data_IF_070117873116
#
_entry.id   IF_070117873116
#
_cell.length_a   1.000
_cell.length_b   1.000
_cell.length_c   1.000
_cell.angle_alpha   90.00
_cell.angle_beta   90.00
_cell.angle_gamma   90.00
#
_symmetry.space_group_name_H-M   'P 1'
#
loop_
_entity.id
_entity.type
_entity.pdbx_description
1 polymer ?
#
# COMPACT_ATOMS: atom_id res chain seq x y z
N UNK A 1 -1.04 16.60 -2.20
CA UNK A 1 -0.77 15.11 -3.05
C UNK A 1 -1.25 15.22 -4.24
N UNK A 2 -1.22 14.68 -5.63
CA UNK A 2 -1.87 13.86 -6.54
C UNK A 2 -2.88 12.66 -6.36
N UNK A 3 -4.43 12.53 -6.95
CA UNK A 3 -5.17 12.02 -6.77
C UNK A 3 -4.46 10.16 -6.62
N UNK A 4 -3.64 10.33 -8.13
CA UNK A 4 -2.89 9.02 -8.48
C UNK A 4 -1.70 9.17 -7.23
N UNK A 5 -1.23 9.55 -6.61
CA UNK A 5 -0.38 9.13 -5.32
C UNK A 5 -1.23 9.29 -4.25
N UNK A 6 -1.92 9.35 -3.47
CA UNK A 6 -2.73 9.27 -2.67
C UNK A 6 -3.21 7.99 -2.99
N UNK A 7 -3.65 7.49 -4.54
CA UNK A 7 -4.41 6.31 -4.67
C UNK A 7 -2.78 5.04 -4.05
N UNK A 8 -1.54 5.58 -4.50
CA UNK A 8 -0.33 4.70 -4.08
C UNK A 8 -0.08 4.52 -3.10
N UNK A 9 -0.26 6.01 -1.80
CA UNK A 9 -0.09 5.27 -0.79
C UNK A 9 -1.29 5.33 0.28
N UNK A 10 -2.30 4.71 -0.39
CA UNK A 10 -3.86 4.17 0.48
C UNK A 10 -4.15 4.88 1.51
N UNK A 11 -4.03 6.42 1.00
CA UNK A 11 -4.39 7.83 1.84
C UNK A 11 -5.99 7.82 1.26
N UNK A 12 -6.93 8.26 2.04
CA UNK A 12 -8.66 8.61 0.89
C UNK A 12 -8.21 9.63 0.10
N UNK A 13 -9.25 9.94 -0.54
CA UNK A 13 -8.83 10.81 -1.70
C UNK A 13 -9.63 12.62 -0.88
N UNK A 14 -10.28 12.19 0.09
CA UNK A 14 -10.72 13.38 1.15
C UNK A 14 -9.18 14.08 1.91
N UNK A 15 -8.39 12.92 2.25
CA UNK A 15 -7.35 13.05 3.10
C UNK A 15 -6.34 13.72 2.52
N UNK A 16 -5.55 13.48 1.31
CA UNK A 16 -4.85 13.89 0.36
C UNK A 16 -4.48 15.09 0.16
N UNK A 17 -5.39 16.10 0.60
CA UNK A 17 -5.01 17.67 0.67
C UNK A 17 -4.17 18.03 1.89
N UNK A 18 -4.05 17.21 3.06
CA UNK A 18 -3.28 17.61 4.10
C UNK A 18 -2.23 16.65 3.90
N UNK A 19 -1.79 16.42 2.38
CA UNK A 19 -0.69 15.95 2.41
C UNK A 19 0.41 16.68 1.27
N UNK A 20 1.49 17.12 1.49
CA UNK A 20 2.29 18.13 0.85
C UNK A 20 3.43 17.78 0.72
N UNK A 21 4.40 18.07 -0.47
CA UNK A 21 6.23 17.61 -1.10
C UNK A 21 6.47 18.70 -1.22
N UNK A 22 7.64 19.04 -0.37
CA UNK A 22 8.99 19.75 -1.28
C UNK A 22 10.21 19.53 -1.65
N UNK A 23 10.56 19.98 -2.70
CA UNK A 23 11.78 19.24 -3.63
C UNK A 23 12.54 20.35 -3.14
N UNK A 24 11.94 21.54 -2.87
CA UNK A 24 13.49 22.68 -2.60
C UNK A 24 13.28 23.27 -0.88
N UNK A 25 14.43 22.63 -0.65
CA UNK A 25 15.21 23.50 1.08
C UNK A 25 16.02 24.77 0.21
N UNK A 26 16.29 25.88 0.65
CA UNK A 26 16.70 27.00 0.69
C UNK A 26 18.07 26.71 -0.36
N UNK A 27 17.94 27.15 -1.55
CA UNK A 27 19.10 26.82 -2.45
C UNK A 27 20.90 27.32 -2.32
N UNK A 28 20.98 27.47 -1.03
CA UNK A 28 21.96 28.68 -0.89
C UNK A 28 22.73 27.38 0.20
N UNK A 29 22.50 26.59 1.19
CA UNK A 29 22.80 26.09 2.12
C UNK A 29 22.59 24.37 1.79
N UNK A 30 22.26 24.13 0.79
CA UNK A 30 21.56 22.48 1.12
C UNK A 30 22.58 21.93 -0.23
N UNK A 31 22.84 20.68 -0.76
CA UNK A 31 23.42 19.70 -2.07
C UNK A 31 22.07 19.70 -2.74
N UNK A 32 22.25 19.95 -4.33
CA UNK A 32 20.89 19.72 -4.74
C UNK A 32 20.69 18.57 -4.63
N UNK A 33 19.61 17.97 -4.41
CA UNK A 33 18.47 17.01 -3.86
C UNK A 33 17.34 16.92 -4.42
N UNK A 34 17.00 16.02 -5.99
CA UNK A 34 16.03 16.07 -6.56
C UNK A 34 14.31 14.91 -6.07
N UNK A 35 14.84 14.68 -4.43
CA UNK A 35 14.34 13.96 -3.69
C UNK A 35 13.17 15.04 -2.88
N UNK A 36 11.93 14.39 -3.47
CA UNK A 36 10.68 15.02 -2.33
C UNK A 36 10.95 14.65 -0.75
N UNK A 37 10.76 16.03 -0.42
CA UNK A 37 10.27 15.77 1.38
C UNK A 37 9.08 15.90 1.40
N UNK A 38 8.48 14.63 2.13
CA UNK A 38 7.05 15.12 2.37
C UNK A 38 6.71 15.15 3.39
N UNK A 39 5.53 15.89 3.55
CA UNK A 39 4.82 16.49 5.03
C UNK A 39 3.00 15.77 5.12
N UNK A 40 2.82 16.30 6.32
CA UNK A 40 1.59 16.06 6.55
C UNK A 40 1.16 17.58 7.38
N UNK A 41 -0.10 17.39 7.68
CA UNK A 41 -0.99 18.55 8.40
C UNK A 41 -1.36 17.39 9.55
N UNK A 42 -1.70 17.64 10.71
CA UNK A 42 -1.61 16.87 11.80
C UNK A 42 -2.55 18.28 12.75
N UNK A 43 -3.64 17.83 13.08
CA UNK A 43 -4.98 18.69 13.64
C UNK A 43 -4.32 18.01 15.51
N UNK A 44 -3.53 19.08 16.01
CA UNK A 44 -2.72 19.51 17.67
C UNK A 44 -3.77 19.95 18.57
N UNK A 45 -4.04 19.57 19.82
CA UNK A 45 -4.98 20.24 20.41
C UNK A 45 -4.48 21.26 21.28
N UNK A 46 -4.65 22.32 21.30
CA UNK A 46 -3.90 23.22 21.87
C UNK A 46 -4.24 23.36 23.60
N UNK A 47 -5.01 22.15 24.16
CA UNK A 47 -5.33 22.10 25.81
C UNK A 47 -5.52 23.50 26.18
N UNK A 48 -6.39 24.29 25.80
CA UNK A 48 -7.32 25.71 26.14
C UNK A 48 -8.62 25.44 26.50
N UNK A 49 -9.20 24.47 26.03
CA UNK A 49 -10.75 23.81 26.36
C UNK A 49 -10.90 23.80 28.11
N UNK A 50 -12.59 24.60 28.27
CA UNK A 50 -12.44 24.43 29.86
C UNK A 50 -14.12 23.87 29.87
N UNK A 51 -13.67 22.66 30.29
CA UNK A 51 -15.22 21.63 30.67
C UNK A 51 -15.93 21.13 29.26
N UNK A 52 -17.22 20.98 29.68
CA UNK A 52 -18.15 20.60 28.22
C UNK A 52 -18.97 22.28 27.91
N UNK A 53 -18.29 23.04 28.49
CA UNK A 53 -19.01 24.46 27.54
C UNK A 53 -17.69 25.50 26.69
N UNK A 54 -16.83 24.98 27.02
CA UNK A 54 -16.01 25.55 25.88
C UNK A 54 -14.96 24.11 25.29
N UNK A 55 -15.15 23.80 24.37
CA UNK A 55 -14.33 22.66 23.26
C UNK A 55 -13.05 23.73 22.91
N UNK A 56 -11.74 22.22 23.33
CA UNK A 56 -10.17 22.49 22.75
C UNK A 56 -10.54 23.20 21.23
N UNK A 57 -9.79 24.09 21.29
CA UNK A 57 -9.26 24.82 19.77
C UNK A 57 -7.87 24.00 19.10
N UNK A 58 -8.40 23.95 18.05
CA UNK A 58 -6.73 22.53 16.91
C UNK A 58 -6.12 23.81 16.43
N UNK A 59 -5.11 23.85 15.99
CA UNK A 59 -3.98 24.12 15.13
C UNK A 59 -3.13 23.05 14.46
N UNK A 60 -3.02 23.37 12.89
CA UNK A 60 -2.80 22.58 12.02
C UNK A 60 -0.48 22.75 12.53
N UNK A 61 -0.65 21.74 12.94
CA UNK A 61 0.50 20.47 12.63
C UNK A 61 0.83 20.67 11.63
N UNK A 62 2.41 21.26 11.64
CA UNK A 62 3.32 20.19 9.99
C UNK A 62 4.16 19.44 10.41
N UNK A 63 3.65 17.69 10.20
CA UNK A 63 4.84 16.53 10.97
C UNK A 63 5.58 16.24 9.36
N UNK A 64 6.12 15.23 9.49
CA UNK A 64 7.45 14.61 8.63
C UNK A 64 6.27 13.38 8.08
N UNK A 65 6.15 13.51 6.90
CA UNK A 65 5.82 12.14 6.88
C UNK A 65 6.65 11.62 5.30
N UNK A 66 6.60 9.76 5.33
CA UNK A 66 7.40 9.21 4.65
C UNK A 66 5.85 8.34 3.85
N UNK A 67 6.48 7.44 2.62
CA UNK A 67 5.31 6.99 2.09
C UNK A 67 5.68 5.53 2.43
N UNK A 68 4.32 4.82 2.96
CA UNK A 68 4.37 3.54 3.67
C UNK A 68 5.53 2.87 2.63
N UNK A 69 6.24 1.94 3.82
CA UNK A 69 7.08 0.72 3.50
C UNK A 69 6.17 -0.73 2.83
N UNK A 70 6.91 -1.34 2.11
CA UNK A 70 5.98 -2.84 2.02
C UNK A 70 5.92 -3.90 3.51
N UNK A 71 6.52 -3.15 4.26
CA UNK A 71 6.23 -4.19 5.56
C UNK A 71 4.74 -3.57 6.40
N UNK A 72 5.10 -1.79 6.15
CA UNK A 72 3.37 -1.50 6.98
C UNK A 72 2.79 -1.28 6.07
N UNK A 73 2.20 -1.99 4.79
CA UNK A 73 1.82 -2.28 3.95
C UNK A 73 0.92 -3.92 3.83
N UNK A 74 1.60 -4.71 4.54
CA UNK A 74 1.50 -6.28 4.55
C UNK A 74 1.10 -6.10 6.12
N UNK A 75 1.31 -5.24 7.02
CA UNK A 75 0.73 -5.53 8.49
C UNK A 75 -0.41 -5.26 8.54
N UNK A 76 -1.05 -4.02 7.72
CA UNK A 76 -2.23 -3.74 7.53
C UNK A 76 -3.46 -4.24 7.15
N UNK A 77 -2.68 -5.76 7.00
CA UNK A 77 -3.81 -6.98 6.52
C UNK A 77 -4.29 -7.72 8.26
N UNK A 78 -5.02 -7.91 8.16
CA UNK A 78 -5.72 -9.23 9.13
C UNK A 78 -5.53 -10.25 8.83
N UNK A 79 -4.94 -11.15 10.11
CA UNK A 79 -4.54 -12.69 9.75
C UNK A 79 -5.58 -13.40 9.17
N UNK A 80 -7.19 -13.16 9.73
CA UNK A 80 -7.76 -13.72 8.78
C UNK A 80 -7.43 -13.65 6.97
N UNK A 81 -7.45 -12.20 7.28
CA UNK A 81 -7.48 -11.59 5.42
C UNK A 81 -5.88 -12.57 4.77
N UNK A 82 -4.91 -12.69 5.67
CA UNK A 82 -3.70 -13.66 5.38
C UNK A 82 -3.78 -14.90 5.41
N UNK A 83 -5.38 -15.33 5.85
CA UNK A 83 -4.92 -17.08 6.08
C UNK A 83 -6.10 -17.28 4.53
N UNK A 84 -7.23 -15.64 4.33
CA UNK A 84 -7.50 -15.77 2.59
C UNK A 84 -6.84 -16.01 1.30
N UNK A 85 -6.00 -15.20 1.94
CA UNK A 85 -4.81 -14.82 0.60
C UNK A 85 -4.26 -16.09 0.70
N UNK A 86 -4.08 -16.85 1.37
CA UNK A 86 -3.12 -18.18 1.66
C UNK A 86 -3.94 -19.49 1.01
N UNK A 87 -4.96 -19.76 1.25
CA UNK A 87 -6.45 -20.55 0.71
C UNK A 87 -6.33 -20.03 -0.59
N UNK A 88 -6.80 -18.89 -1.13
CA UNK A 88 -6.89 -18.39 -2.45
C UNK A 88 -6.22 -19.07 -3.34
N UNK A 89 -4.50 -18.41 -2.81
CA UNK A 89 -3.01 -18.28 -3.97
C UNK A 89 -2.78 -20.17 -3.98
N UNK A 90 -2.40 -20.78 -2.64
CA UNK A 90 -2.64 -22.47 -2.92
C UNK A 90 -3.28 -23.05 -3.54
N UNK A 91 -4.70 -22.71 -3.15
CA UNK A 91 -5.82 -23.11 -4.37
C UNK A 91 -5.81 -23.15 -5.84
N UNK A 92 -4.91 -22.43 -6.19
CA UNK A 92 -5.08 -21.91 -7.96
C UNK A 92 -3.71 -21.88 -8.55
N UNK A 93 -3.41 -21.91 -9.90
CA UNK A 93 -2.10 -21.72 -10.33
C UNK A 93 -1.85 -19.78 -10.79
N UNK A 94 -1.22 -19.57 -9.58
CA UNK A 94 -0.92 -17.85 -10.30
C UNK A 94 0.51 -17.97 -10.78
N UNK A 95 0.66 -16.63 -11.54
CA UNK A 95 1.73 -16.60 -12.11
C UNK A 95 2.16 -15.14 -11.00
N UNK A 96 3.42 -14.43 -10.97
CA UNK A 96 3.66 -13.43 -10.39
C UNK A 96 3.36 -12.08 -11.46
N UNK A 97 3.84 -12.26 -13.04
CA UNK A 97 3.43 -11.33 -13.73
C UNK A 97 2.53 -10.68 -13.97
N UNK A 98 2.16 -9.27 -13.67
CA UNK A 98 1.16 -8.72 -13.47
C UNK A 98 0.33 -8.66 -15.39
N UNK A 99 1.04 -9.13 -16.49
CA UNK A 99 0.49 -9.12 -17.93
C UNK A 99 -0.27 -10.89 -18.14
N UNK A 100 0.34 -11.48 -17.23
CA UNK A 100 0.12 -13.15 -17.22
C UNK A 100 -1.85 -13.03 -17.12
N UNK A 101 -2.31 -14.41 -17.82
CA UNK A 101 -3.86 -14.12 -17.33
C UNK A 101 -3.84 -14.40 -16.13
N UNK A 102 -3.30 -15.19 -15.30
CA UNK A 102 -3.38 -16.05 -14.14
C UNK A 102 -2.49 -15.19 -12.97
N UNK A 103 -2.72 -13.92 -13.18
CA UNK A 103 -2.14 -12.99 -12.30
C UNK A 103 -2.24 -13.06 -10.36
N UNK A 104 -1.22 -13.52 -10.19
CA UNK A 104 -1.29 -13.73 -8.46
C UNK A 104 -1.70 -12.27 -8.20
N UNK A 105 -1.88 -11.31 -8.32
CA UNK A 105 -2.83 -10.19 -7.69
C UNK A 105 -3.85 -10.06 -7.82
N UNK A 106 -4.83 -11.12 -8.73
CA UNK A 106 -6.00 -10.87 -9.15
C UNK A 106 -6.34 -12.39 -8.26
N UNK A 107 -5.54 -13.11 -7.65
CA UNK A 107 -5.76 -13.92 -6.08
C UNK A 107 -6.20 -12.65 -4.51
N UNK A 108 -5.16 -12.07 -4.57
CA UNK A 108 -5.18 -10.82 -3.65
C UNK A 108 -6.19 -10.04 -3.36
N UNK A 109 -6.52 -9.86 -4.67
CA UNK A 109 -7.94 -9.02 -5.12
C UNK A 109 -9.23 -9.51 -4.18
N UNK A 110 -9.18 -10.80 -5.11
CA UNK A 110 -10.34 -11.31 -4.77
C UNK A 110 -10.43 -12.02 -2.92
N UNK A 111 -9.43 -12.26 -2.63
CA UNK A 111 -9.61 -12.14 -0.56
C UNK A 111 -9.59 -11.28 0.02
N UNK A 112 -9.25 -10.25 -0.13
CA UNK A 112 -9.21 -9.05 0.30
C UNK A 112 -10.70 -8.07 -0.43
N UNK A 113 -11.41 -8.69 -1.47
CA UNK A 113 -12.91 -7.84 -1.76
C UNK A 113 -12.60 -6.57 -2.52
N UNK A 114 -11.44 -6.51 -3.37
CA UNK A 114 -11.31 -5.17 -4.35
C UNK A 114 -11.47 -5.48 -5.83
N UNK A 115 -12.20 -4.34 -5.93
CA UNK A 115 -12.56 -4.49 -7.51
C UNK A 115 -11.05 -4.57 -8.53
N UNK A 116 -11.23 -5.41 -9.72
CA UNK A 116 -9.87 -5.15 -10.13
C UNK A 116 -10.56 -4.10 -11.68
N UNK A 117 -11.56 -3.89 -11.65
CA UNK A 117 -12.22 -2.60 -13.04
C UNK A 117 -11.92 -1.52 -12.32
N UNK A 118 -11.90 -1.01 -11.37
CA UNK A 118 -10.99 -0.27 -10.71
C UNK A 118 -9.87 0.29 -10.81
N UNK A 119 -9.27 1.30 -11.65
CA UNK A 119 -7.64 1.21 -11.27
C UNK A 119 -7.31 1.25 -9.95
N UNK A 120 -7.90 2.51 -8.94
CA UNK A 120 -7.07 2.76 -7.95
C UNK A 120 -6.99 1.29 -6.84
N UNK A 121 -8.24 0.28 -7.27
CA UNK A 121 -8.23 -1.06 -6.54
C UNK A 121 -7.48 -2.13 -6.59
N UNK A 122 -7.17 -1.93 -8.10
CA UNK A 122 -6.47 -2.98 -9.30
C UNK A 122 -4.70 -2.50 -8.58
N UNK A 123 -4.72 -1.13 -8.79
CA UNK A 123 -3.09 -0.55 -8.39
C UNK A 123 -2.77 -0.95 -6.64
N UNK A 124 -3.94 -0.99 -5.74
CA UNK A 124 -3.78 -1.29 -4.12
C UNK A 124 -3.45 -2.91 -4.35
N UNK A 125 -4.14 -3.69 -5.52
CA UNK A 125 -3.81 -5.28 -5.25
C UNK A 125 -2.39 -5.33 -5.60
N UNK A 126 -1.71 -4.92 -6.63
CA UNK A 126 -0.56 -4.66 -6.73
C UNK A 126 0.15 -4.27 -6.29
N UNK A 127 -0.05 -3.28 -5.26
CA UNK A 127 1.00 -2.89 -3.93
C UNK A 127 1.41 -3.97 -2.83
N UNK A 128 0.05 -4.58 -2.48
CA UNK A 128 0.02 -5.30 -1.34
C UNK A 128 0.75 -7.03 -1.98
N UNK A 129 0.57 -6.93 -3.38
CA UNK A 129 0.88 -8.44 -3.67
C UNK A 129 2.66 -8.00 -3.90
N UNK A 130 3.41 -7.00 -3.99
CA UNK A 130 4.46 -6.90 -4.00
C UNK A 130 5.28 -6.47 -2.63
N UNK A 131 4.25 -6.36 -1.61
CA UNK A 131 4.30 -5.97 -0.48
C UNK A 131 4.95 -7.78 0.58
N UNK A 132 4.01 -8.18 0.14
CA UNK A 132 3.79 -9.99 0.33
C UNK A 132 4.98 -10.85 -0.21
N UNK A 133 5.17 -10.38 -1.47
CA UNK A 133 6.59 -11.17 -1.82
C UNK A 133 7.78 -10.70 -1.09
N UNK A 134 8.15 -9.40 -0.92
CA UNK A 134 8.87 -8.87 -0.33
C UNK A 134 9.07 -9.47 1.15
N UNK A 135 8.11 -9.23 2.16
CA UNK A 135 7.90 -9.87 3.51
C UNK A 135 8.18 -11.41 3.36
N UNK A 136 8.51 -12.00 2.27
CA UNK A 136 8.33 -13.52 2.05
C UNK A 136 7.44 -14.29 2.29
N UNK A 137 6.22 -13.78 2.52
CA UNK A 137 4.64 -14.51 2.40
C UNK A 137 4.22 -15.00 1.25
N UNK A 138 4.39 -14.32 0.03
CA UNK A 138 4.57 -15.10 -1.07
C UNK A 138 5.57 -15.86 -1.95
N UNK A 139 6.15 -16.79 -2.10
CA UNK A 139 7.41 -17.12 -2.88
C UNK A 139 7.04 -17.70 -4.39
N UNK A 140 8.18 -17.92 -5.33
CA UNK A 140 8.26 -18.67 -6.28
C UNK A 140 8.36 -20.21 -6.07
N UNK A 141 7.63 -21.03 -6.25
CA UNK A 141 7.99 -22.29 -6.90
C UNK A 141 7.96 -22.55 -7.47
N UNK A 142 9.17 -23.66 -8.56
CA UNK A 142 9.01 -24.37 -9.63
C UNK A 142 7.97 -25.79 -9.37
N UNK A 143 6.60 -26.14 -10.06
CA UNK A 143 6.33 -26.99 -10.12
C UNK A 143 5.96 -27.35 -11.16
N UNK A 144 5.64 -28.67 -11.05
CA UNK A 144 5.13 -29.79 -12.73
C UNK A 144 3.68 -28.73 -12.97
N UNK A 145 3.51 -28.45 -14.46
CA UNK A 145 2.04 -27.67 -14.77
C UNK A 145 1.27 -28.94 -14.96
N UNK A 146 0.16 -29.08 -14.09
CA UNK A 146 -1.02 -30.37 -14.19
C UNK A 146 -1.39 -30.56 -15.96
N UNK A 147 -1.78 -29.41 -16.31
CA UNK A 147 -2.07 -29.30 -17.97
C UNK A 147 -0.57 -29.62 -18.87
N UNK A 148 0.27 -28.46 -19.12
CA UNK A 148 1.29 -28.80 -19.80
C UNK A 148 2.36 -29.95 -19.65
N UNK A 149 2.28 -30.54 -18.38
CA UNK A 149 3.08 -31.48 -18.18
C UNK A 149 5.14 -30.75 -17.63
N UNK A 150 4.88 -29.52 -17.90
CA UNK A 150 6.41 -28.82 -17.82
C UNK A 150 6.64 -28.23 -16.69
N UNK A 151 7.92 -28.15 -16.14
CA UNK A 151 7.97 -27.38 -15.45
C UNK A 151 7.65 -26.16 -15.33
N UNK A 152 7.04 -25.27 -14.58
CA UNK A 152 6.97 -23.67 -14.28
C UNK A 152 6.76 -23.29 -13.24
N UNK A 153 7.00 -21.71 -12.92
CA UNK A 153 7.26 -21.40 -11.61
C UNK A 153 5.86 -21.00 -11.78
N UNK A 154 5.12 -21.26 -10.36
CA UNK A 154 4.03 -20.82 -9.65
C UNK A 154 4.26 -19.90 -8.64
N UNK A 155 3.23 -18.88 -8.31
CA UNK A 155 3.33 -18.71 -6.71
C UNK A 155 2.66 -19.64 -5.70
N UNK A 156 2.89 -19.57 -4.61
CA UNK A 156 2.77 -19.75 -3.37
C UNK A 156 2.95 -19.07 -2.33
N UNK A 157 1.73 -19.04 -1.22
CA UNK A 157 1.82 -18.69 0.11
C UNK A 157 2.74 -19.21 1.11
N UNK A 158 3.64 -19.42 1.58
CA UNK A 158 4.44 -19.84 2.43
C UNK A 158 4.14 -19.65 4.23
#
# INVERSE_FOLDING_TARGET
MSEAQATDAGITQADRFSFFSMIYGKSNLSALSHKADWRKLESVALGNGRGLTQPQDHAPVVTAWAWPTSGEVADTLTDDQKEAIRGTVNGGTYKQAPQAKDWVGCAVAYALGLDLDDDAEKKRAGLITKALFKEGFLAKVDERDPVQRKMTTFVRAV
#
